data_IF_163926117898
#
_entry.id   IF_163926117898
#
_cell.length_a   1.000
_cell.length_b   1.000
_cell.length_c   1.000
_cell.angle_alpha   90.00
_cell.angle_beta   90.00
_cell.angle_gamma   90.00
#
_symmetry.space_group_name_H-M   'P 1'
#
loop_
_entity.id
_entity.type
_entity.pdbx_description
1 polymer ?
#
# COMPACT_ATOMS: atom_id res chain seq x y z
N UNK A 1 4.59 7.92 26.40
CA UNK A 1 5.39 8.86 25.74
C UNK A 1 5.09 7.92 24.41
N UNK A 2 4.83 8.83 23.03
CA UNK A 2 3.75 8.44 21.94
C UNK A 2 4.36 7.44 21.26
N UNK A 3 4.39 6.05 21.04
CA UNK A 3 5.80 6.24 19.47
C UNK A 3 4.77 6.13 18.24
N UNK A 4 4.53 6.91 17.96
CA UNK A 4 4.39 6.96 16.34
C UNK A 4 4.75 7.06 15.87
N UNK A 5 5.14 5.79 15.05
CA UNK A 5 6.12 4.91 14.24
C UNK A 5 5.57 5.70 12.91
N UNK A 6 5.98 6.58 12.46
CA UNK A 6 5.85 7.54 11.22
C UNK A 6 5.83 6.36 10.02
N UNK A 7 4.76 5.78 9.42
CA UNK A 7 5.19 5.37 8.09
C UNK A 7 5.17 6.10 7.09
N UNK A 8 4.86 7.25 6.92
CA UNK A 8 5.82 8.37 6.30
C UNK A 8 7.70 8.26 5.61
N UNK A 9 7.81 7.38 6.46
CA UNK A 9 9.34 7.05 6.20
C UNK A 9 9.91 5.79 4.81
N UNK A 10 8.28 5.38 4.66
CA UNK A 10 8.62 4.11 3.58
C UNK A 10 8.37 4.74 2.03
N UNK A 11 7.55 5.73 1.94
CA UNK A 11 6.86 6.02 0.78
C UNK A 11 8.12 7.94 0.55
N UNK A 12 8.64 8.16 1.54
CA UNK A 12 9.26 9.26 1.11
C UNK A 12 10.77 8.76 1.00
N UNK A 13 11.07 8.25 1.79
CA UNK A 13 12.63 7.77 1.61
C UNK A 13 13.31 7.56 -0.16
N UNK A 14 12.18 7.31 -1.16
CA UNK A 14 12.40 6.61 -2.07
C UNK A 14 11.95 7.43 -3.44
N UNK A 15 11.19 8.68 -2.93
CA UNK A 15 10.81 9.99 -3.65
C UNK A 15 11.24 11.35 -3.51
N UNK A 16 12.80 11.41 -3.33
CA UNK A 16 13.43 12.51 -2.89
C UNK A 16 13.26 13.55 -4.13
N UNK A 17 12.77 14.32 -4.84
CA UNK A 17 12.69 15.54 -5.36
C UNK A 17 12.20 16.77 -5.19
N UNK A 18 12.74 18.01 -4.74
CA UNK A 18 12.24 19.31 -4.56
C UNK A 18 11.15 19.77 -3.80
N UNK A 19 12.22 20.00 -2.31
CA UNK A 19 11.87 20.37 -1.05
C UNK A 19 10.94 22.18 -1.11
N UNK A 20 10.86 22.63 -2.12
CA UNK A 20 10.81 23.90 -2.52
C UNK A 20 9.17 24.49 -2.52
N UNK A 21 8.14 23.76 -2.29
CA UNK A 21 6.80 24.25 -2.33
C UNK A 21 6.28 23.14 -1.07
N UNK A 22 5.72 23.95 0.05
CA UNK A 22 4.78 23.82 1.27
C UNK A 22 3.78 24.83 0.73
N UNK A 23 2.69 24.47 0.98
CA UNK A 23 1.37 25.60 1.09
C UNK A 23 0.67 24.74 2.24
N UNK A 24 0.32 25.67 2.98
CA UNK A 24 0.29 26.43 4.37
C UNK A 24 -1.06 25.37 4.53
N UNK A 25 -0.74 24.69 5.82
CA UNK A 25 -2.57 23.84 6.20
C UNK A 25 -3.58 24.82 5.93
N UNK A 26 -4.53 23.91 4.87
CA UNK A 26 -6.22 24.43 5.13
C UNK A 26 -6.61 23.36 5.00
N UNK A 27 -7.53 23.21 6.33
CA UNK A 27 -8.57 22.21 6.24
C UNK A 27 -9.63 22.16 5.29
N UNK A 28 -9.38 21.06 4.50
CA UNK A 28 -9.83 20.82 3.32
C UNK A 28 -11.20 20.02 3.82
N UNK A 29 -12.26 20.30 3.91
CA UNK A 29 -13.71 19.61 3.66
C UNK A 29 -13.70 18.36 2.83
N UNK A 30 -13.49 17.11 3.32
CA UNK A 30 -13.63 16.02 2.28
C UNK A 30 -14.92 16.00 1.21
N UNK A 31 -14.52 16.37 -0.18
CA UNK A 31 -15.76 15.97 -1.17
C UNK A 31 -15.35 14.62 -1.84
N UNK A 32 -16.27 13.54 -1.61
CA UNK A 32 -16.12 12.27 -2.04
C UNK A 32 -15.52 12.33 -3.11
N UNK A 33 -14.34 11.43 -3.11
CA UNK A 33 -13.95 11.34 -4.85
C UNK A 33 -12.89 11.78 -5.67
N UNK A 34 -11.58 12.50 -5.18
CA UNK A 34 -10.23 13.19 -5.90
C UNK A 34 -9.57 11.83 -5.42
N UNK A 35 -8.88 11.07 -6.31
CA UNK A 35 -7.84 10.37 -6.20
C UNK A 35 -6.36 10.44 -5.69
N UNK A 36 -6.42 11.44 -6.14
CA UNK A 36 -5.14 12.72 -5.18
C UNK A 36 -5.09 12.81 -3.88
N UNK A 37 -6.31 13.17 -3.22
CA UNK A 37 -6.44 13.04 -1.93
C UNK A 37 -5.83 12.14 -0.82
N UNK A 38 -6.26 10.87 -1.38
CA UNK A 38 -6.06 9.68 -0.87
C UNK A 38 -4.96 9.49 -0.97
N UNK A 39 -3.49 9.90 -1.66
CA UNK A 39 -2.42 9.39 -1.66
C UNK A 39 -1.63 10.54 -0.85
N UNK A 40 -2.57 11.49 -0.11
CA UNK A 40 -1.69 12.55 0.92
C UNK A 40 -2.37 11.86 2.41
N UNK A 41 -3.08 10.81 2.40
CA UNK A 41 -2.88 10.16 3.45
C UNK A 41 -2.22 9.12 4.48
N UNK A 42 -1.96 9.32 5.52
CA UNK A 42 -1.63 8.39 6.14
C UNK A 42 -2.00 7.02 6.17
N UNK A 43 -1.24 5.66 6.38
CA UNK A 43 -1.90 4.81 6.36
C UNK A 43 -2.77 4.58 7.22
N UNK A 44 -2.62 5.00 8.41
CA UNK A 44 -3.56 5.00 9.40
C UNK A 44 -4.94 6.03 9.28
N UNK A 45 -4.51 7.07 8.62
CA UNK A 45 -5.79 7.91 8.25
C UNK A 45 -6.70 7.26 7.04
N UNK A 46 -5.90 6.94 6.08
CA UNK A 46 -6.55 6.14 4.91
C UNK A 46 -7.25 4.79 5.20
N UNK A 47 -6.87 3.93 6.38
CA UNK A 47 -7.61 3.08 6.85
C UNK A 47 -8.55 3.39 7.83
N UNK A 48 -8.63 4.42 8.21
CA UNK A 48 -9.94 4.97 8.71
C UNK A 48 -11.35 5.49 8.12
N UNK A 49 -10.86 6.38 7.09
CA UNK A 49 -11.62 6.68 6.15
C UNK A 49 -12.58 5.64 5.34
N UNK A 50 -11.39 4.62 5.01
CA UNK A 50 -12.03 3.35 4.29
C UNK A 50 -13.34 2.62 5.40
N UNK A 51 -12.75 2.59 6.44
CA UNK A 51 -13.60 1.79 7.57
C UNK A 51 -14.82 2.97 7.91
N UNK A 52 -14.90 3.79 7.91
CA UNK A 52 -16.10 4.71 8.00
C UNK A 52 -16.81 5.04 6.56
N UNK A 53 -16.43 4.63 5.80
CA UNK A 53 -17.29 4.56 4.41
C UNK A 53 -17.09 5.51 3.43
N UNK A 54 -16.10 6.41 3.61
CA UNK A 54 -15.65 7.93 3.08
C UNK A 54 -14.58 7.33 1.43
N UNK A 55 -14.24 6.14 2.06
CA UNK A 55 -13.66 5.88 0.80
C UNK A 55 -13.73 4.02 0.59
N UNK A 56 -13.14 3.44 -0.51
CA UNK A 56 -12.91 1.93 -0.86
C UNK A 56 -11.85 1.28 -1.02
N UNK A 57 -11.57 0.46 -0.51
CA UNK A 57 -10.20 0.06 -0.47
C UNK A 57 -9.72 -0.14 -2.40
N UNK A 58 -10.41 -0.51 -3.03
CA UNK A 58 -10.89 -0.30 -4.36
C UNK A 58 -10.32 1.00 -4.63
N UNK A 59 -10.69 1.70 -4.52
CA UNK A 59 -10.19 3.61 -4.95
C UNK A 59 -9.16 3.72 -4.40
N UNK A 60 -8.98 2.93 -3.24
CA UNK A 60 -7.58 3.28 -2.56
C UNK A 60 -6.28 2.86 -3.10
N UNK A 61 -6.92 1.69 -3.81
CA UNK A 61 -5.53 0.69 -4.96
C UNK A 61 -5.44 1.17 -6.07
N UNK A 62 -6.93 1.61 -6.99
CA UNK A 62 -6.56 2.64 -7.78
C UNK A 62 -6.06 3.83 -8.38
N UNK A 63 -5.56 4.46 -6.66
CA UNK A 63 -5.35 5.95 -6.99
C UNK A 63 -3.47 5.56 -6.78
N UNK A 64 -3.42 4.25 -6.60
CA UNK A 64 -2.04 3.91 -6.39
C UNK A 64 -1.43 3.26 -7.30
N UNK A 65 -2.10 2.71 -8.02
CA UNK A 65 -1.57 2.07 -9.40
C UNK A 65 -1.44 3.10 -10.42
N UNK A 66 -2.72 3.98 -10.74
CA UNK A 66 -2.39 5.23 -11.08
C UNK A 66 -1.03 6.02 -11.28
N UNK A 67 -0.72 5.69 -10.12
CA UNK A 67 0.60 6.51 -9.40
C UNK A 67 1.84 5.88 -9.67
N UNK A 68 1.90 4.52 -9.91
CA UNK A 68 2.67 3.59 -10.17
C UNK A 68 2.60 3.42 -11.47
N UNK A 69 1.71 3.62 -12.53
CA UNK A 69 1.71 3.95 -13.76
C UNK A 69 2.34 4.65 -14.46
N UNK A 70 2.50 5.72 -13.51
CA UNK A 70 3.09 7.26 -14.08
C UNK A 70 4.53 7.81 -13.86
N UNK A 71 5.03 6.82 -12.94
CA UNK A 71 6.39 7.34 -12.23
C UNK A 71 7.27 5.94 -12.11
N UNK A 72 6.97 4.65 -12.76
CA UNK A 72 7.79 3.62 -12.51
C UNK A 72 8.73 3.27 -13.74
N UNK A 73 7.83 3.66 -14.92
CA UNK A 73 9.19 3.64 -15.71
C UNK A 73 10.23 4.56 -15.87
N UNK A 74 10.07 5.67 -14.97
CA UNK A 74 11.09 6.39 -14.28
C UNK A 74 12.13 5.89 -12.80
N UNK A 75 11.41 5.45 -12.18
CA UNK A 75 11.91 4.69 -11.19
C UNK A 75 12.35 3.46 -10.63
N UNK A 76 11.75 2.51 -11.62
CA UNK A 76 11.63 1.33 -11.57
C UNK A 76 11.68 0.26 -9.96
N UNK A 77 11.13 1.27 -9.31
CA UNK A 77 10.60 0.24 -7.63
C UNK A 77 10.28 -0.58 -7.52
N UNK A 78 9.36 -1.54 -8.20
CA UNK A 78 8.91 -2.81 -8.03
C UNK A 78 9.06 -3.49 -9.14
N UNK A 79 10.00 -4.90 -8.50
CA UNK A 79 10.64 -5.74 -9.03
C UNK A 79 9.48 -6.98 -9.33
N UNK A 80 8.06 -6.69 -8.86
CA UNK A 80 6.88 -7.50 -8.96
C UNK A 80 6.07 -6.85 -8.61
N UNK A 81 4.95 -6.85 -9.68
CA UNK A 81 3.93 -5.75 -9.69
C UNK A 81 2.48 -6.28 -10.43
N UNK A 82 1.57 -7.18 -9.96
CA UNK A 82 0.12 -7.53 -10.65
C UNK A 82 -0.95 -6.49 -10.02
N UNK A 83 -1.07 -5.77 -11.06
CA UNK A 83 -2.52 -4.68 -11.42
C UNK A 83 -3.80 -5.53 -10.78
N UNK A 84 -3.92 -7.14 -11.46
CA UNK A 84 -5.37 -7.35 -11.25
C UNK A 84 -5.04 -8.39 -10.26
N UNK A 85 -4.41 -8.64 -9.80
CA UNK A 85 -4.18 -9.73 -8.27
C UNK A 85 -4.52 -8.71 -7.22
N UNK A 86 -3.93 -7.59 -7.23
CA UNK A 86 -4.03 -6.39 -6.03
C UNK A 86 -5.50 -5.92 -6.53
N UNK A 87 -6.30 -6.09 -7.23
CA UNK A 87 -7.50 -4.84 -7.32
C UNK A 87 -8.29 -6.00 -6.93
N UNK A 88 -8.06 -7.44 -7.15
CA UNK A 88 -9.20 -8.09 -6.64
C UNK A 88 -8.98 -8.37 -4.81
N UNK A 89 -7.78 -8.44 -4.24
CA UNK A 89 -7.72 -8.57 -3.21
C UNK A 89 -8.17 -7.30 -2.51
N UNK A 90 -8.35 -6.13 -3.57
CA UNK A 90 -8.87 -4.74 -2.45
C UNK A 90 -10.27 -5.01 -2.78
N UNK A 91 -11.20 -5.69 -3.79
CA UNK A 91 -12.35 -6.35 -3.79
C UNK A 91 -12.88 -6.82 -2.40
N UNK A 92 -12.13 -7.87 -2.56
CA UNK A 92 -12.04 -8.77 -0.97
C UNK A 92 -12.04 -8.27 0.20
N UNK A 93 -11.36 -7.53 0.46
CA UNK A 93 -11.02 -6.49 1.48
C UNK A 93 -12.18 -5.60 1.88
N UNK A 94 -12.79 -5.03 0.81
CA UNK A 94 -14.13 -3.90 0.72
C UNK A 94 -14.86 -4.95 1.39
N UNK A 95 -15.18 -6.43 0.78
CA UNK A 95 -16.15 -7.26 1.28
C UNK A 95 -16.25 -7.54 2.72
N UNK A 96 -14.71 -8.20 3.55
CA UNK A 96 -14.58 -8.09 4.31
C UNK A 96 -14.86 -6.94 5.47
N UNK A 97 -14.74 -6.04 5.27
CA UNK A 97 -15.03 -4.69 5.93
C UNK A 97 -16.17 -4.60 6.16
N UNK A 98 -17.11 -4.34 5.10
CA UNK A 98 -18.55 -4.31 4.63
C UNK A 98 -19.36 -5.44 6.04
N UNK A 99 -18.17 -6.95 6.19
CA UNK A 99 -19.59 -8.10 6.66
C UNK A 99 -18.77 -7.63 8.10
N UNK A 100 -18.14 -6.56 8.93
CA UNK A 100 -17.26 -6.32 9.72
C UNK A 100 -16.11 -7.62 10.37
N UNK A 101 -15.78 -8.56 9.30
CA UNK A 101 -14.47 -9.24 9.89
C UNK A 101 -13.00 -8.72 9.64
N UNK A 102 -13.07 -7.70 9.00
CA UNK A 102 -11.75 -6.94 8.57
C UNK A 102 -11.64 -5.78 9.51
N UNK A 103 -11.34 -5.44 10.76
CA UNK A 103 -11.44 -4.00 11.33
C UNK A 103 -10.03 -3.20 11.99
N UNK A 104 -8.98 -3.84 11.47
CA UNK A 104 -7.70 -3.37 11.11
C UNK A 104 -7.06 -2.32 11.56
N UNK A 105 -5.87 -1.79 12.06
CA UNK A 105 -5.59 -0.21 12.14
C UNK A 105 -5.28 0.04 10.16
N UNK A 106 -5.11 -0.98 9.44
CA UNK A 106 -4.78 -0.76 8.36
C UNK A 106 -5.69 -1.36 7.26
N UNK A 107 -6.72 -1.87 7.54
CA UNK A 107 -8.14 -2.28 6.59
C UNK A 107 -8.58 -1.85 5.24
N UNK A 108 -8.06 -2.62 4.21
CA UNK A 108 -8.21 -1.91 2.92
C UNK A 108 -6.98 -0.92 2.45
N UNK A 109 -5.79 -0.59 3.34
CA UNK A 109 -4.99 -0.15 2.95
C UNK A 109 -3.98 -0.78 2.07
N UNK A 110 -3.28 0.09 1.05
CA UNK A 110 -2.39 -1.04 -0.16
C UNK A 110 -1.18 -0.68 0.32
N UNK A 111 -0.30 -1.65 0.72
CA UNK A 111 0.74 -1.56 0.89
C UNK A 111 1.87 -2.52 0.08
N UNK A 112 2.84 -1.91 -0.08
CA UNK A 112 4.39 -2.39 -0.91
C UNK A 112 5.00 -3.71 0.30
N UNK A 113 5.38 -4.19 -0.35
CA UNK A 113 6.95 -4.98 0.63
C UNK A 113 8.16 -5.45 -0.15
N UNK A 114 8.93 -5.02 0.86
CA UNK A 114 10.21 -4.93 0.36
C UNK A 114 10.58 -6.54 -0.20
N UNK A 115 11.66 -6.68 -1.38
CA UNK A 115 11.38 -8.17 -1.85
C UNK A 115 12.68 -9.40 -1.85
N UNK A 116 12.82 -8.81 -0.40
CA UNK A 116 13.55 -9.57 0.43
C UNK A 116 12.66 -10.07 1.60
N UNK A 117 11.20 -9.74 2.04
CA UNK A 117 10.32 -10.32 2.77
C UNK A 117 9.44 -11.61 2.14
N UNK A 118 9.74 -12.67 2.58
CA UNK A 118 8.83 -13.88 2.30
C UNK A 118 7.31 -13.58 1.60
N UNK A 119 6.86 -13.39 0.46
CA UNK A 119 5.45 -13.51 0.52
C UNK A 119 4.40 -14.22 0.36
N UNK A 120 3.71 -15.06 0.63
CA UNK A 120 3.12 -16.84 0.17
C UNK A 120 2.62 -16.88 -0.90
N UNK A 121 2.99 -17.45 -2.01
CA UNK A 121 2.32 -16.81 -3.56
C UNK A 121 2.60 -16.10 -4.34
N UNK A 122 3.36 -14.91 -3.99
CA UNK A 122 4.01 -14.25 -5.00
C UNK A 122 5.48 -14.18 -5.04
N UNK A 123 6.18 -13.62 -6.06
CA UNK A 123 7.54 -13.69 -6.53
C UNK A 123 8.25 -13.22 -5.73
N UNK A 124 9.67 -13.30 -4.72
CA UNK A 124 10.81 -13.08 -4.32
C UNK A 124 11.84 -13.28 -4.57
N UNK A 125 12.37 -12.38 -5.10
CA UNK A 125 13.61 -12.43 -5.49
C UNK A 125 15.21 -12.11 -4.41
N UNK A 126 14.57 -11.20 -4.03
CA UNK A 126 15.80 -10.58 -3.06
C UNK A 126 16.49 -9.90 -4.10
N UNK A 127 16.28 -9.53 -4.98
CA UNK A 127 16.91 -8.83 -6.09
C UNK A 127 18.01 -9.64 -6.96
N UNK A 128 17.99 -11.30 -6.40
CA UNK A 128 19.05 -12.37 -6.73
C UNK A 128 18.47 -12.83 -8.81
N UNK A 129 19.38 -13.36 -9.15
CA UNK A 129 18.90 -14.33 -10.30
C UNK A 129 18.97 -15.35 -9.87
N UNK A 130 19.52 -16.13 -8.86
CA UNK A 130 19.17 -17.84 -8.21
C UNK A 130 18.00 -17.35 -7.89
N UNK A 131 17.03 -16.73 -7.47
CA UNK A 131 16.02 -16.20 -6.98
C UNK A 131 15.25 -16.05 -7.84
N UNK A 132 14.93 -15.73 -9.33
CA UNK A 132 14.07 -15.05 -9.77
C UNK A 132 13.00 -15.88 -10.52
N UNK A 133 13.16 -16.75 -10.24
CA UNK A 133 11.75 -18.28 -10.22
C UNK A 133 10.85 -18.22 -8.33
N UNK A 134 11.73 -17.63 -7.28
CA UNK A 134 11.89 -18.24 -6.07
C UNK A 134 10.23 -17.54 -5.59
N UNK A 135 9.11 -18.44 -5.66
CA UNK A 135 7.63 -18.16 -5.42
C UNK A 135 7.52 -18.68 -3.69
N UNK A 136 7.68 -17.86 -2.24
CA UNK A 136 7.66 -18.93 -0.99
C UNK A 136 6.16 -19.19 -0.79
N UNK A 137 6.36 -20.78 -0.32
CA UNK A 137 5.05 -21.35 0.11
C UNK A 137 4.66 -20.94 1.18
N UNK A 138 5.30 -19.55 2.11
CA UNK A 138 4.98 -19.59 3.34
C UNK A 138 5.11 -17.53 3.21
N UNK A 139 4.23 -17.01 4.49
CA UNK A 139 5.10 -15.68 4.47
C UNK A 139 5.45 -15.16 5.55
N UNK A 140 6.36 -13.95 5.58
CA UNK A 140 7.48 -13.74 6.77
C UNK A 140 6.70 -13.25 7.97
N UNK A 141 6.43 -13.01 9.41
CA UNK A 141 5.97 -12.53 10.12
C UNK A 141 5.55 -11.57 10.23
N UNK A 142 6.08 -10.43 9.81
CA UNK A 142 6.14 -8.97 9.35
C UNK A 142 4.58 -9.19 8.08
N UNK A 143 4.74 -10.00 7.06
CA UNK A 143 3.64 -10.11 6.13
C UNK A 143 2.35 -10.45 7.02
N UNK A 144 2.86 -11.64 7.35
CA UNK A 144 1.50 -12.01 8.53
C UNK A 144 0.64 -10.99 8.90
N UNK A 145 1.62 -10.23 10.12
CA UNK A 145 0.94 -9.10 11.00
C UNK A 145 0.47 -8.16 9.82
N UNK A 146 1.02 -7.55 8.92
CA UNK A 146 0.67 -6.30 7.86
C UNK A 146 -0.71 -6.94 7.54
N UNK A 147 -1.16 -8.24 6.98
CA UNK A 147 -2.60 -8.78 6.34
C UNK A 147 -3.55 -8.69 7.66
N UNK A 148 -2.71 -9.64 8.84
CA UNK A 148 -3.52 -9.96 9.78
C UNK A 148 -3.99 -8.39 10.64
N UNK A 149 -3.57 -6.43 9.97
CA UNK A 149 -4.11 -5.02 10.47
C UNK A 149 -4.71 -5.07 9.16
N UNK A 150 -5.08 -5.86 8.13
CA UNK A 150 -6.06 -5.54 6.86
C UNK A 150 -5.29 -4.97 6.19
N UNK A 151 -4.03 -4.56 5.79
CA UNK A 151 -3.32 -4.40 4.32
C UNK A 151 -3.43 -5.07 3.08
N UNK A 152 -3.40 -4.40 2.37
CA UNK A 152 -3.71 -5.34 0.69
C UNK A 152 -2.37 -4.89 0.13
N UNK A 153 -1.80 -6.16 -0.04
CA UNK A 153 -0.30 -6.36 -0.33
C UNK A 153 -0.50 -5.88 -2.11
N UNK A 154 0.29 -5.08 -2.87
CA UNK A 154 0.17 -4.44 -3.83
C UNK A 154 0.88 -5.07 -4.48
N UNK A 155 2.04 -5.38 -4.37
CA UNK A 155 3.57 -5.62 -4.69
C UNK A 155 4.77 -5.83 -4.39
N UNK A 156 5.86 -6.29 -4.62
CA UNK A 156 7.08 -6.08 -4.19
C UNK A 156 8.55 -5.39 -4.47
N UNK A 157 8.82 -4.40 -3.82
CA UNK A 157 9.31 -3.27 -3.90
C UNK A 157 11.35 -3.83 -4.22
N UNK A 158 12.15 -2.86 -5.08
CA UNK A 158 12.97 -3.22 -5.38
C UNK A 158 14.09 -3.35 -4.29
N UNK A 159 15.55 -3.49 -4.08
CA UNK A 159 16.39 -3.63 -2.99
C UNK A 159 17.09 -2.55 -2.52
#
# INVERSE_FOLDING_TARGET
MNNQMNLRIIYRAFCATDDTKQPLLQTIFFKKGNAMDLLNLTAVELGKEIKAGNATAVEAMEAVIAQIEKTEDNLNCYVTFDKETALANAKAADEAIKAGKLNGPLAGVPVAIKDNMCTKGMLTTCSSKILENFVPTFSSEAVIKLEEAGAVIIGKTNM
#
